data_IF_870409729453
#
_entry.id   IF_870409729453
#
_cell.length_a   1.000
_cell.length_b   1.000
_cell.length_c   1.000
_cell.angle_alpha   90.00
_cell.angle_beta   90.00
_cell.angle_gamma   90.00
#
_symmetry.space_group_name_H-M   'P 1'
#
loop_
_entity.id
_entity.type
_entity.pdbx_description
1 polymer ?
#
# COMPACT_ATOMS: atom_id res chain seq x y z
N UNK A 1 1.37 -2.60 -6.89
CA UNK A 1 1.34 -3.40 -6.13
C UNK A 1 0.74 -4.00 -4.89
N UNK A 2 1.01 -4.81 -4.05
CA UNK A 2 0.36 -5.29 -2.77
C UNK A 2 1.64 -4.44 -1.67
N UNK A 3 1.17 -3.98 -0.82
CA UNK A 3 2.16 -3.56 0.11
C UNK A 3 1.36 -3.72 1.55
N UNK A 4 2.33 -4.20 2.27
CA UNK A 4 2.14 -4.36 3.79
C UNK A 4 2.79 -3.07 4.44
N UNK A 5 2.17 -2.27 5.69
CA UNK A 5 3.06 -1.17 6.17
C UNK A 5 2.42 -1.07 7.35
N UNK A 6 4.03 -1.39 8.20
CA UNK A 6 3.72 -1.29 9.61
C UNK A 6 3.34 0.33 10.29
N UNK A 7 2.70 0.48 10.59
CA UNK A 7 2.30 1.76 10.98
C UNK A 7 1.96 2.07 12.22
N UNK A 8 2.93 2.60 13.14
CA UNK A 8 2.44 2.87 14.81
C UNK A 8 1.43 3.62 14.47
N UNK A 9 0.69 3.11 15.66
CA UNK A 9 -0.81 3.76 16.42
C UNK A 9 -0.59 4.28 17.66
N UNK A 10 -0.99 5.18 18.22
CA UNK A 10 -0.78 5.77 19.93
C UNK A 10 -2.23 6.30 19.96
N UNK A 11 -2.16 5.10 21.16
CA UNK A 11 -3.64 5.08 21.88
C UNK A 11 -4.03 5.35 23.04
N UNK A 12 -4.05 6.63 23.97
CA UNK A 12 -3.73 7.29 25.14
C UNK A 12 -2.11 6.74 24.75
N UNK A 13 -1.82 6.47 26.09
CA UNK A 13 -0.09 5.85 26.93
C UNK A 13 0.65 4.88 25.90
N UNK A 14 -0.13 3.91 25.11
CA UNK A 14 0.04 3.15 24.44
C UNK A 14 0.38 3.04 23.43
N UNK A 15 1.23 2.47 22.42
CA UNK A 15 1.80 2.63 21.30
C UNK A 15 2.03 1.01 20.54
N UNK A 16 1.29 1.00 19.47
CA UNK A 16 1.59 -0.43 18.89
C UNK A 16 1.88 -0.46 17.61
N UNK A 17 2.49 -1.32 16.62
CA UNK A 17 2.55 -1.42 15.02
C UNK A 17 1.19 -2.42 14.48
N UNK A 18 0.67 -1.55 13.55
CA UNK A 18 -0.92 -2.05 12.87
C UNK A 18 0.16 -2.28 11.44
N UNK A 19 -0.46 -3.73 11.40
CA UNK A 19 0.05 -3.39 10.02
C UNK A 19 -1.67 -3.36 8.89
N UNK A 20 -1.16 -2.14 8.00
CA UNK A 20 -1.81 -1.96 6.76
C UNK A 20 -1.74 -2.73 5.62
N UNK A 21 -2.26 -3.98 5.56
CA UNK A 21 -1.98 -4.35 3.90
C UNK A 21 -2.97 -4.13 2.89
N UNK A 22 -2.65 -3.87 1.23
CA UNK A 22 -3.42 -3.27 0.38
C UNK A 22 -2.74 -3.10 -0.96
N UNK A 23 -3.38 -3.19 -2.01
CA UNK A 23 -2.78 -2.16 -3.19
C UNK A 23 -2.37 -0.85 -3.11
N UNK A 24 -1.34 -0.76 -3.72
CA UNK A 24 -0.75 0.74 -3.95
C UNK A 24 -1.92 1.25 -5.03
N UNK A 25 -2.35 2.39 -4.54
CA UNK A 25 -3.32 2.81 -6.09
C UNK A 25 -2.53 4.26 -6.67
N UNK A 26 -1.66 4.67 -5.58
CA UNK A 26 -1.18 5.62 -6.57
C UNK A 26 0.14 6.35 -5.55
N UNK A 27 1.19 6.92 -6.16
CA UNK A 27 2.04 7.89 -5.37
C UNK A 27 1.63 9.72 -5.60
N UNK A 28 2.83 10.42 -5.03
CA UNK A 28 2.23 11.41 -5.02
C UNK A 28 3.51 12.43 -4.25
N UNK A 29 3.58 13.73 -4.82
CA UNK A 29 5.08 14.36 -4.22
C UNK A 29 6.08 13.77 -4.98
N UNK A 30 6.42 13.02 -5.73
CA UNK A 30 7.95 13.19 -6.73
C UNK A 30 8.52 12.06 -5.40
N UNK A 31 9.76 12.72 -5.61
CA UNK A 31 10.98 11.64 -4.83
C UNK A 31 11.32 12.62 -3.63
N UNK A 32 10.90 14.35 -3.37
CA UNK A 32 11.17 14.94 -1.96
C UNK A 32 10.92 14.38 -0.88
N UNK A 33 10.54 15.22 0.15
CA UNK A 33 10.07 15.32 1.72
C UNK A 33 8.66 14.88 1.51
N UNK A 34 7.96 15.78 0.69
CA UNK A 34 6.28 15.41 0.22
C UNK A 34 6.32 13.61 -0.35
N UNK A 35 7.16 13.61 -0.45
CA UNK A 35 6.39 12.16 -1.41
C UNK A 35 5.62 11.26 -0.49
N UNK A 36 4.69 10.99 -1.38
CA UNK A 36 3.79 9.81 -0.21
C UNK A 36 3.12 8.54 -1.26
N UNK A 37 2.80 7.74 -0.91
CA UNK A 37 1.69 6.51 -1.62
C UNK A 37 0.68 6.19 -0.98
N UNK A 38 -0.56 5.69 -1.72
CA UNK A 38 -2.08 5.24 -1.20
C UNK A 38 -2.24 4.18 -1.13
N UNK A 39 -2.65 3.71 -0.52
CA UNK A 39 -2.49 1.88 0.01
C UNK A 39 -4.06 1.88 -0.01
N UNK A 40 -4.41 0.78 -0.36
CA UNK A 40 -6.38 0.17 -0.77
C UNK A 40 -6.51 -1.01 0.02
N UNK A 41 -7.67 -1.04 0.79
CA UNK A 41 -8.09 -2.69 0.90
C UNK A 41 -9.40 -2.68 1.32
N UNK A 42 -9.81 -3.39 0.91
CA UNK A 42 -11.44 -3.84 1.61
C UNK A 42 -11.38 -4.39 3.21
N UNK A 43 -11.84 -3.98 3.84
CA UNK A 43 -11.72 -4.50 5.50
C UNK A 43 -13.31 -4.20 5.78
N UNK A 44 -13.73 -5.67 5.98
CA UNK A 44 -15.06 -5.60 6.41
C UNK A 44 -16.14 -4.90 5.50
N UNK A 45 -15.91 -5.58 4.45
CA UNK A 45 -17.25 -5.51 3.39
C UNK A 45 -16.71 -3.38 3.05
N UNK A 46 -16.14 -3.18 3.54
CA UNK A 46 -15.83 -1.45 3.46
C UNK A 46 -14.44 -1.21 2.50
N UNK A 47 -14.17 -0.43 1.59
CA UNK A 47 -13.60 0.30 0.86
C UNK A 47 -12.30 1.08 1.94
N UNK A 48 -11.49 0.52 2.37
CA UNK A 48 -10.67 1.72 2.90
C UNK A 48 -9.29 2.25 2.38
N UNK A 49 -8.96 3.49 2.17
CA UNK A 49 -8.09 3.83 2.15
C UNK A 49 -7.31 4.36 2.91
N UNK A 50 -5.85 4.46 2.65
CA UNK A 50 -5.04 5.32 3.50
C UNK A 50 -3.67 5.82 2.64
N UNK A 51 -3.23 7.17 2.75
CA UNK A 51 -1.83 8.08 2.74
C UNK A 51 -1.41 7.95 3.26
N UNK A 52 0.12 7.34 3.00
CA UNK A 52 1.27 7.30 3.77
C UNK A 52 2.08 8.16 3.11
N UNK A 53 2.94 9.11 4.56
CA UNK A 53 3.83 9.78 3.85
C UNK A 53 5.04 8.89 3.66
N UNK A 54 5.94 8.94 2.82
CA UNK A 54 7.09 8.37 2.31
C UNK A 54 7.99 8.08 3.44
N UNK A 55 8.36 9.10 4.40
CA UNK A 55 9.60 9.38 5.28
C UNK A 55 8.42 9.78 6.59
N UNK A 56 7.72 9.64 6.37
CA UNK A 56 6.80 9.42 8.46
C UNK A 56 7.49 8.76 9.30
N UNK A 57 7.96 9.26 10.57
CA UNK A 57 8.74 8.53 11.46
C UNK A 57 7.32 7.72 12.19
N UNK A 58 6.43 7.51 11.77
CA UNK A 58 5.07 6.81 12.36
C UNK A 58 5.21 5.54 11.27
N UNK A 59 6.29 5.51 10.26
CA UNK A 59 6.26 4.30 9.51
C UNK A 59 7.18 3.31 10.20
N UNK A 60 7.24 2.03 10.18
CA UNK A 60 7.87 1.27 11.17
C UNK A 60 8.47 0.18 9.85
N UNK A 61 7.70 -0.19 8.81
CA UNK A 61 8.23 -1.28 8.18
C UNK A 61 7.43 -0.95 6.57
N UNK A 62 8.04 -0.73 5.18
CA UNK A 62 7.42 -1.09 3.75
C UNK A 62 7.76 -2.43 3.36
N UNK A 63 6.63 -3.41 3.34
CA UNK A 63 7.23 -4.87 2.15
C UNK A 63 6.19 -4.92 1.48
N UNK A 64 7.03 -5.11 0.27
CA UNK A 64 6.17 -5.35 -1.00
C UNK A 64 5.96 -7.12 -0.53
N UNK A 65 4.53 -7.47 -0.39
CA UNK A 65 3.87 -9.06 -1.10
C UNK A 65 3.63 -9.17 -1.51
N UNK A 66 3.28 -8.73 -2.54
CA UNK A 66 3.26 -8.94 -4.08
C UNK A 66 3.32 -8.10 -5.25
N UNK A 67 3.80 -8.52 -6.23
CA UNK A 67 4.00 -7.80 -7.44
C UNK A 67 2.98 -7.51 -8.46
N UNK A 68 2.02 -6.33 -8.61
CA UNK A 68 1.23 -6.83 -9.48
C UNK A 68 1.61 -6.43 -11.26
N UNK A 69 1.05 -6.55 -12.05
CA UNK A 69 0.76 -6.19 -13.43
C UNK A 69 0.09 -5.62 -13.64
N UNK A 70 0.52 -3.97 -13.68
CA UNK A 70 -0.57 -3.23 -14.32
C UNK A 70 -0.14 -2.29 -15.28
N UNK A 71 -1.30 -1.49 -16.03
CA UNK A 71 -0.46 -0.68 -16.86
C UNK A 71 -0.74 0.77 -16.69
N UNK A 72 -1.61 1.47 -15.26
CA UNK A 72 -1.56 3.05 -15.19
C UNK A 72 -0.33 3.08 -13.76
N UNK A 73 -0.54 3.99 -13.77
CA UNK A 73 0.59 4.30 -12.37
C UNK A 73 -0.64 4.97 -10.84
N UNK A 74 -1.71 5.50 -11.53
CA UNK A 74 -3.23 5.47 -10.45
C UNK A 74 -3.93 4.46 -11.11
N UNK A 75 -4.57 3.74 -9.98
CA UNK A 75 -5.49 2.81 -10.17
C UNK A 75 -6.66 3.44 -9.08
N UNK A 76 -7.08 4.44 -9.66
CA UNK A 76 -8.82 4.64 -9.06
C UNK A 76 -9.71 4.37 -9.10
N UNK A 77 -9.68 3.43 -10.69
CA UNK A 77 -10.89 2.66 -11.26
C UNK A 77 -10.81 1.60 -10.32
N UNK A 78 -9.78 1.04 -9.33
CA UNK A 78 -10.18 -0.20 -8.49
C UNK A 78 -11.39 0.39 -7.19
N UNK A 79 -11.54 1.66 -7.33
CA UNK A 79 -12.49 2.28 -6.20
C UNK A 79 -14.60 1.53 -6.50
N UNK A 80 -14.32 1.87 -7.69
CA UNK A 80 -15.76 1.35 -8.11
C UNK A 80 -15.61 -0.40 -8.65
N UNK A 81 -14.40 -0.83 -8.94
CA UNK A 81 -14.38 -2.31 -9.22
C UNK A 81 -14.38 -3.26 -8.06
N UNK A 82 -15.37 -4.52 -7.83
CA UNK A 82 -15.61 -5.44 -6.73
C UNK A 82 -14.83 -6.96 -7.41
N UNK A 83 -14.95 -7.80 -6.53
CA UNK A 83 -14.59 -9.18 -7.15
C UNK A 83 -13.55 -9.15 -7.87
N UNK A 84 -14.17 -10.69 -9.04
CA UNK A 84 -13.28 -10.31 -10.08
C UNK A 84 -12.57 -9.42 -10.74
N UNK A 85 -13.54 -8.43 -10.90
CA UNK A 85 -13.00 -7.53 -11.80
C UNK A 85 -11.88 -6.21 -11.27
N UNK A 86 -11.86 -6.49 -10.13
CA UNK A 86 -10.66 -5.81 -9.38
C UNK A 86 -9.45 -6.66 -8.90
N UNK A 87 -9.44 -7.63 -9.41
CA UNK A 87 -8.12 -8.83 -9.09
C UNK A 87 -7.54 -8.31 -10.09
N UNK A 88 -5.77 -7.85 -9.48
CA UNK A 88 -5.12 -7.79 -10.58
C UNK A 88 -3.70 -9.19 -10.71
N UNK A 89 -3.48 -9.38 -11.80
CA UNK A 89 -2.99 -10.19 -12.08
C UNK A 89 -1.08 -10.21 -11.45
N UNK A 90 -0.61 -11.32 -11.21
CA UNK A 90 0.21 -11.28 -10.66
C UNK A 90 1.86 -11.25 -11.69
N UNK A 91 2.82 -10.45 -11.28
CA UNK A 91 4.07 -10.21 -12.52
C UNK A 91 4.95 -11.26 -11.37
N UNK A 92 4.54 -12.62 -12.40
CA UNK A 92 5.87 -13.72 -12.18
C UNK A 92 6.96 -13.61 -12.49
N UNK A 93 7.22 -13.03 -12.97
CA UNK A 93 8.80 -12.31 -13.65
C UNK A 93 9.81 -11.85 -13.32
N UNK A 94 9.12 -11.42 -11.61
CA UNK A 94 10.09 -10.36 -11.21
C UNK A 94 11.14 -11.14 -9.90
N UNK A 95 12.40 -10.70 -10.24
CA UNK A 95 13.36 -11.23 -9.02
C UNK A 95 12.94 -9.91 -8.46
N UNK A 96 12.81 -10.42 -7.09
CA UNK A 96 13.52 -9.34 -5.46
C UNK A 96 14.81 -9.36 -6.19
N UNK A 97 15.37 -7.74 -6.07
CA UNK A 97 16.99 -7.37 -5.57
C UNK A 97 17.49 -8.55 -4.68
N UNK A 98 18.15 -9.31 -4.65
CA UNK A 98 18.29 -9.83 -3.12
C UNK A 98 18.72 -9.21 -1.95
N UNK A 99 17.87 -9.39 -0.73
CA UNK A 99 18.52 -8.81 0.27
C UNK A 99 19.50 -9.22 0.77
N UNK A 100 20.90 -8.60 1.37
CA UNK A 100 21.88 -9.19 2.22
C UNK A 100 20.85 -9.88 3.21
#
# INVERSE_FOLDING_TARGET
DTVRVGYKVTEGTRSRVQMFEGVCIGRSGGMGIGASFTVRKISFGEGVERMFPLYSTNIDSITVVRRGRVRRAKLYYLRDRRGKSARIAEKTNYRALGGE
#
